data_IF_971939089963
#
_entry.id   IF_971939089963
#
_cell.length_a   1.000
_cell.length_b   1.000
_cell.length_c   1.000
_cell.angle_alpha   90.00
_cell.angle_beta   90.00
_cell.angle_gamma   90.00
#
_symmetry.space_group_name_H-M   'P 1'
#
loop_
_entity.id
_entity.type
_entity.pdbx_description
1 polymer ?
#
# COMPACT_ATOMS: atom_id res chain seq x y z
N UNK A 1 6.46 26.39 -26.15
CA UNK A 1 7.56 25.54 -26.15
C UNK A 1 6.75 24.26 -24.95
N UNK A 2 6.44 23.62 -26.43
CA UNK A 2 6.15 22.41 -25.37
C UNK A 2 6.86 21.20 -24.40
N UNK A 3 6.88 21.40 -23.66
CA UNK A 3 8.08 20.82 -22.62
C UNK A 3 7.10 19.18 -22.46
N UNK A 4 6.55 18.47 -23.41
CA UNK A 4 5.96 17.10 -22.69
C UNK A 4 7.52 16.38 -22.24
N UNK A 5 6.77 16.69 -21.00
CA UNK A 5 8.32 16.15 -19.72
C UNK A 5 8.12 14.78 -19.79
N UNK A 6 9.01 14.14 -20.47
CA UNK A 6 8.68 12.59 -21.38
C UNK A 6 9.29 11.60 -20.05
N UNK A 7 8.39 11.17 -19.59
CA UNK A 7 8.49 10.37 -18.17
C UNK A 7 9.94 9.39 -18.12
N UNK A 8 10.60 9.60 -16.97
CA UNK A 8 11.81 9.27 -17.12
C UNK A 8 11.75 7.45 -17.05
N UNK A 9 12.26 6.48 -17.67
CA UNK A 9 11.74 5.39 -17.40
C UNK A 9 13.34 4.45 -16.46
N UNK A 10 14.54 5.55 -16.45
CA UNK A 10 15.51 5.04 -15.97
C UNK A 10 15.37 4.57 -14.24
N UNK A 11 14.16 5.04 -13.69
CA UNK A 11 13.94 4.71 -12.33
C UNK A 11 13.35 2.54 -12.36
N UNK A 12 12.87 3.09 -13.59
CA UNK A 12 11.84 1.48 -13.56
C UNK A 12 12.97 0.31 -14.10
N UNK A 13 13.90 1.16 -14.80
CA UNK A 13 14.82 0.03 -15.50
C UNK A 13 16.51 -0.30 -14.13
N UNK A 14 16.44 0.29 -13.55
CA UNK A 14 17.17 0.48 -12.33
C UNK A 14 16.35 -0.21 -11.33
N UNK A 15 15.85 -0.38 -10.97
CA UNK A 15 14.92 -1.31 -10.25
C UNK A 15 14.73 -2.55 -10.86
N UNK A 16 14.78 -2.86 -12.06
CA UNK A 16 14.41 -4.36 -12.41
C UNK A 16 15.65 -4.73 -12.50
N UNK A 17 16.81 -3.76 -12.65
CA UNK A 17 18.33 -4.54 -12.55
C UNK A 17 18.64 -4.98 -11.13
N UNK A 18 18.71 -4.24 -10.52
CA UNK A 18 18.56 -4.16 -8.76
C UNK A 18 18.18 -5.20 -8.45
N UNK A 19 16.46 -5.84 -8.65
CA UNK A 19 15.81 -7.13 -8.24
C UNK A 19 16.47 -7.78 -8.50
N UNK A 20 17.52 -8.03 -9.62
CA UNK A 20 17.83 -9.32 -10.59
C UNK A 20 19.76 -9.79 -9.82
N UNK A 21 20.39 -8.28 -8.86
CA UNK A 21 21.53 -8.90 -8.30
C UNK A 21 21.74 -9.65 -7.14
N UNK A 22 23.15 -10.15 -6.92
CA UNK A 22 23.04 -11.32 -5.89
C UNK A 22 23.28 -10.73 -4.21
N UNK A 23 23.34 -9.86 -4.00
CA UNK A 23 23.14 -9.16 -2.68
C UNK A 23 22.23 -8.01 -2.52
N UNK A 24 22.15 -6.66 -1.38
CA UNK A 24 21.56 -5.99 -1.30
C UNK A 24 22.23 -4.71 -1.72
N UNK A 25 23.87 -5.11 -1.15
CA UNK A 25 24.55 -4.06 -1.61
C UNK A 25 25.00 -3.93 -2.67
N UNK A 26 24.92 -4.33 -3.54
CA UNK A 26 25.42 -4.52 -5.41
C UNK A 26 24.12 -3.44 -5.74
N UNK A 27 22.87 -4.03 -5.19
CA UNK A 27 21.30 -3.78 -5.78
C UNK A 27 21.42 -2.24 -5.21
N UNK A 28 21.49 -1.95 -4.10
CA UNK A 28 21.64 -0.74 -3.72
C UNK A 28 22.75 0.80 -4.30
N UNK A 29 24.03 -0.23 -4.34
CA UNK A 29 24.70 0.99 -5.33
C UNK A 29 24.75 0.91 -6.60
N UNK A 30 23.49 0.10 -7.56
CA UNK A 30 23.19 0.08 -8.96
C UNK A 30 21.72 0.77 -8.71
N UNK A 31 21.31 1.41 -7.79
CA UNK A 31 20.44 2.17 -8.00
C UNK A 31 20.42 3.84 -7.52
N UNK A 32 21.35 3.52 -6.51
CA UNK A 32 22.37 4.71 -6.20
C UNK A 32 22.85 5.59 -7.97
N UNK A 33 23.73 4.31 -8.12
CA UNK A 33 24.13 5.11 -9.47
C UNK A 33 23.44 5.88 -10.33
N UNK A 34 22.05 5.19 -10.52
CA UNK A 34 20.79 5.48 -11.81
C UNK A 34 20.51 6.61 -10.87
N UNK A 35 20.70 7.39 -9.41
CA UNK A 35 20.14 8.47 -9.43
C UNK A 35 19.14 7.59 -8.49
N UNK A 36 18.70 6.44 -7.99
CA UNK A 36 17.14 6.18 -7.55
C UNK A 36 17.77 6.38 -5.96
N UNK A 37 17.47 7.43 -5.00
CA UNK A 37 17.62 6.96 -3.55
C UNK A 37 17.16 5.46 -2.91
N UNK A 38 18.05 5.27 -1.97
CA UNK A 38 17.51 4.19 -1.33
C UNK A 38 18.18 4.01 0.07
N UNK A 39 17.64 2.99 1.18
CA UNK A 39 17.90 3.36 2.65
C UNK A 39 17.82 2.01 3.12
N UNK A 40 18.39 1.49 3.87
CA UNK A 40 18.57 0.04 4.46
C UNK A 40 17.34 -0.15 5.21
N UNK A 41 16.84 -1.25 5.22
CA UNK A 41 15.67 -1.46 6.33
C UNK A 41 16.88 -2.30 7.41
N UNK A 42 15.96 -3.19 8.33
CA UNK A 42 16.43 -3.72 9.35
C UNK A 42 16.68 -5.37 8.44
N UNK A 43 17.18 -6.65 8.95
CA UNK A 43 17.36 -7.49 8.68
C UNK A 43 16.02 -8.28 8.85
N UNK A 44 15.15 -9.26 7.76
CA UNK A 44 14.25 -10.31 8.48
C UNK A 44 13.18 -9.05 8.21
N UNK A 45 12.94 -7.91 8.08
CA UNK A 45 11.86 -6.76 8.14
C UNK A 45 11.40 -5.60 6.82
N UNK A 46 10.86 -4.74 7.36
CA UNK A 46 10.84 -3.82 6.40
C UNK A 46 10.89 -2.24 7.31
N UNK A 47 10.96 -2.55 8.41
CA UNK A 47 10.84 -1.41 9.43
C UNK A 47 12.39 -0.61 8.80
N UNK A 48 12.43 0.79 8.69
CA UNK A 48 13.63 1.25 8.11
C UNK A 48 14.75 1.38 9.12
N UNK A 49 16.22 0.85 9.06
CA UNK A 49 17.24 0.96 10.26
C UNK A 49 17.55 2.26 10.81
N UNK A 50 17.61 3.21 9.73
CA UNK A 50 18.10 4.66 10.27
C UNK A 50 16.54 5.05 11.18
N UNK A 51 17.03 5.89 12.23
CA UNK A 51 16.27 6.90 13.10
C UNK A 51 15.58 8.07 11.86
N UNK A 52 15.87 8.84 10.41
CA UNK A 52 15.31 9.55 9.96
C UNK A 52 14.52 8.65 9.02
N UNK A 53 14.25 7.48 8.97
CA UNK A 53 13.36 6.55 8.55
C UNK A 53 13.33 6.73 6.50
N UNK A 54 12.31 6.58 5.81
CA UNK A 54 12.51 6.71 4.39
C UNK A 54 13.26 8.34 4.08
N UNK A 55 13.40 9.30 4.80
CA UNK A 55 14.09 10.72 4.66
C UNK A 55 15.38 10.43 4.67
N UNK A 56 16.17 9.35 4.97
CA UNK A 56 16.79 9.41 5.45
C UNK A 56 18.07 8.94 3.44
N UNK A 57 16.68 8.86 2.52
CA UNK A 57 17.34 8.04 1.32
C UNK A 57 18.37 8.28 0.86
N UNK A 58 18.99 8.16 0.26
CA UNK A 58 20.08 8.70 -0.82
C UNK A 58 20.48 7.95 -1.68
N UNK A 59 20.85 8.92 -3.18
CA UNK A 59 21.60 8.44 -4.06
C UNK A 59 22.93 8.52 -3.80
N UNK A 60 23.69 8.95 -3.19
CA UNK A 60 25.17 9.00 -2.85
C UNK A 60 25.82 7.54 -2.93
N UNK A 61 26.27 7.61 -3.90
CA UNK A 61 26.96 6.31 -3.91
C UNK A 61 28.10 5.86 -2.34
N UNK A 62 28.78 6.72 -2.10
CA UNK A 62 29.94 6.98 -1.41
C UNK A 62 28.73 6.78 0.04
N UNK A 63 28.06 7.29 0.35
CA UNK A 63 27.12 7.10 1.66
C UNK A 63 26.40 6.20 1.66
N UNK A 64 25.81 5.43 0.03
CA UNK A 64 25.03 3.81 0.51
C UNK A 64 26.45 3.01 0.39
N UNK A 65 27.27 3.36 0.24
CA UNK A 65 28.29 2.03 0.29
C UNK A 65 28.37 1.67 1.94
N UNK A 66 29.01 2.96 2.44
CA UNK A 66 29.16 3.11 4.00
C UNK A 66 27.85 2.54 5.00
N UNK A 67 27.10 2.73 4.03
CA UNK A 67 25.96 1.61 5.01
C UNK A 67 25.52 0.42 5.22
N UNK A 68 25.91 0.05 4.06
CA UNK A 68 26.17 -1.68 3.85
C UNK A 68 27.79 -2.35 3.98
N UNK A 69 28.40 -1.41 4.47
CA UNK A 69 30.06 -1.71 4.79
C UNK A 69 29.41 -1.80 6.73
N UNK A 70 28.79 -1.19 7.15
CA UNK A 70 28.22 -1.10 8.47
C UNK A 70 27.23 -2.39 8.95
N UNK A 71 26.28 -2.62 7.74
CA UNK A 71 25.29 -3.14 8.15
C UNK A 71 25.01 -4.21 6.93
N UNK A 72 26.11 -5.34 6.51
CA UNK A 72 26.15 -6.06 5.53
C UNK A 72 24.93 -6.98 5.36
N UNK A 73 24.26 -7.27 6.33
CA UNK A 73 23.18 -8.28 6.47
C UNK A 73 21.46 -7.42 6.17
N UNK A 74 21.57 -5.81 6.15
CA UNK A 74 20.42 -4.87 5.92
C UNK A 74 19.65 -5.43 4.76
N UNK A 75 18.07 -5.36 4.54
CA UNK A 75 17.47 -5.39 3.54
C UNK A 75 17.43 -3.97 2.53
N UNK A 76 17.47 -4.08 1.59
CA UNK A 76 17.54 -2.96 0.68
C UNK A 76 15.69 -1.94 0.08
N UNK A 77 15.65 -1.15 0.87
CA UNK A 77 14.06 0.04 0.06
C UNK A 77 14.45 1.08 -0.88
N UNK A 78 13.51 1.28 -1.24
CA UNK A 78 13.24 2.87 -1.82
C UNK A 78 12.15 3.55 -1.55
N UNK A 79 12.07 4.99 -1.21
CA UNK A 79 11.24 5.49 -1.15
C UNK A 79 10.16 5.22 -2.28
N UNK A 80 8.76 5.68 -2.35
CA UNK A 80 8.12 6.21 -3.11
C UNK A 80 7.57 7.21 -3.84
N UNK A 81 7.23 7.39 -5.15
CA UNK A 81 6.68 9.42 -5.41
C UNK A 81 7.86 10.22 -5.83
N UNK A 82 7.43 11.08 -5.66
CA UNK A 82 8.52 11.89 -6.18
C UNK A 82 10.21 11.99 -5.81
N UNK A 83 10.28 10.95 -4.59
CA UNK A 83 11.70 11.01 -4.41
C UNK A 83 12.07 10.00 -5.19
N UNK A 84 11.79 8.97 -5.50
CA UNK A 84 12.14 7.68 -7.00
C UNK A 84 11.99 7.94 -7.86
N UNK A 85 10.82 8.60 -8.34
CA UNK A 85 10.33 9.17 -9.19
C UNK A 85 9.05 7.45 -9.76
N UNK A 86 9.15 6.77 -8.64
CA UNK A 86 8.30 5.40 -9.31
C UNK A 86 6.86 5.74 -8.04
N UNK A 87 5.88 5.45 -8.11
CA UNK A 87 4.41 5.41 -7.56
C UNK A 87 3.96 3.78 -7.74
N UNK A 88 3.45 3.12 -6.84
CA UNK A 88 3.36 1.56 -6.92
C UNK A 88 1.93 1.28 -6.00
N UNK A 89 1.10 0.36 -6.25
CA UNK A 89 -0.01 -0.07 -6.55
C UNK A 89 0.89 -1.21 -5.71
N UNK A 90 -0.14 -1.49 -4.46
CA UNK A 90 0.60 -2.72 -3.86
C UNK A 90 -0.91 -3.23 -3.34
N UNK A 91 -1.01 -4.52 -4.27
CA UNK A 91 -2.30 -5.53 -4.38
C UNK A 91 -2.17 -6.91 -2.75
N UNK A 92 -2.86 -6.48 -2.18
CA UNK A 92 -2.67 -7.99 -0.96
C UNK A 92 -3.82 -8.32 -1.10
N UNK A 93 -3.26 -10.00 -1.11
CA UNK A 93 -3.79 -11.53 -1.56
C UNK A 93 -5.14 -11.79 -0.89
N UNK A 94 -5.33 -12.01 0.67
CA UNK A 94 -6.51 -11.67 0.72
C UNK A 94 -7.03 -10.65 1.82
N UNK A 95 -7.59 -9.73 1.19
CA UNK A 95 -8.54 -8.64 1.77
C UNK A 95 -10.33 -9.35 1.14
N UNK A 96 -11.22 -8.66 1.96
CA UNK A 96 -12.33 -8.87 1.87
C UNK A 96 -12.87 -8.94 0.60
N UNK A 97 -12.09 -8.26 -0.60
CA UNK A 97 -12.24 -8.14 -1.98
C UNK A 97 -10.94 -8.63 -2.81
N UNK A 98 -10.76 -9.73 -3.60
CA UNK A 98 -9.47 -9.60 -3.94
C UNK A 98 -8.71 -8.53 -4.72
N UNK A 99 -7.94 -7.83 -3.77
CA UNK A 99 -7.28 -6.86 -4.84
C UNK A 99 -6.90 -7.19 -6.21
N UNK A 100 -6.38 -8.60 -6.84
CA UNK A 100 -6.58 -8.80 -8.16
C UNK A 100 -8.03 -8.22 -9.03
N UNK A 101 -9.17 -8.65 -8.46
CA UNK A 101 -10.70 -7.97 -9.02
C UNK A 101 -10.54 -6.15 -9.45
N UNK A 102 -10.13 -5.73 -7.94
CA UNK A 102 -9.84 -4.44 -7.78
C UNK A 102 -8.83 -3.45 -9.34
N UNK A 103 -7.60 -4.52 -9.27
CA UNK A 103 -6.46 -4.37 -10.40
C UNK A 103 -7.49 -4.31 -12.10
N UNK A 104 -8.38 -5.34 -11.92
CA UNK A 104 -9.08 -5.78 -12.93
C UNK A 104 -10.04 -4.45 -13.51
N UNK A 105 -10.68 -4.32 -12.65
CA UNK A 105 -11.36 -3.10 -12.54
C UNK A 105 -10.91 -2.11 -12.87
N UNK A 106 -9.68 -1.55 -12.22
CA UNK A 106 -8.97 -0.26 -12.85
C UNK A 106 -8.69 -0.09 -13.96
N UNK A 107 -8.04 -1.25 -14.42
CA UNK A 107 -7.07 -1.27 -16.15
C UNK A 107 -8.81 -1.51 -17.07
N UNK A 108 -9.88 -2.08 -16.61
CA UNK A 108 -11.45 -1.35 -17.70
C UNK A 108 -11.39 -0.45 -17.89
N UNK A 109 -11.55 0.24 -16.31
CA UNK A 109 -11.74 1.97 -16.39
C UNK A 109 -10.75 2.92 -16.96
N UNK A 110 -9.68 2.36 -17.74
CA UNK A 110 -8.64 3.14 -18.33
C UNK A 110 -7.36 3.78 -17.01
N UNK A 111 -7.59 3.60 -15.81
CA UNK A 111 -7.62 4.06 -15.08
C UNK A 111 -6.09 3.59 -14.05
N UNK A 112 -5.86 2.40 -14.74
CA UNK A 112 -4.82 1.68 -14.03
C UNK A 112 -3.87 1.37 -15.59
N UNK A 113 -2.37 1.39 -16.03
CA UNK A 113 -1.75 1.12 -17.47
C UNK A 113 -1.49 -0.19 -17.30
N UNK A 114 -0.55 -1.01 -18.13
CA UNK A 114 -0.04 -2.10 -17.91
C UNK A 114 0.98 -1.04 -16.66
N UNK A 115 1.55 -2.55 -15.48
CA UNK A 115 3.00 -1.46 -14.98
C UNK A 115 3.71 -2.40 -15.40
N UNK A 116 4.98 -1.43 -14.75
CA UNK A 116 6.18 -1.25 -15.89
C UNK A 116 7.19 -1.95 -15.28
N UNK A 117 6.86 -2.65 -14.09
CA UNK A 117 7.44 -3.54 -13.19
C UNK A 117 6.12 -4.23 -12.10
N UNK A 118 6.12 -5.39 -11.72
CA UNK A 118 5.88 -6.52 -11.11
C UNK A 118 6.61 -7.23 -10.07
N UNK A 119 6.39 -6.96 -8.57
CA UNK A 119 7.40 -7.59 -7.76
C UNK A 119 6.28 -8.25 -6.59
N UNK A 120 6.47 -9.56 -6.70
CA UNK A 120 5.77 -10.41 -5.60
C UNK A 120 6.51 -10.19 -4.75
N UNK A 121 5.15 -9.72 -3.62
CA UNK A 121 5.86 -9.76 -1.78
C UNK A 121 5.85 -10.97 -1.32
N UNK A 122 6.30 -11.33 -0.21
CA UNK A 122 6.32 -12.66 0.85
C UNK A 122 5.27 -12.80 1.53
N UNK A 123 4.34 -12.04 1.00
CA UNK A 123 3.04 -12.20 1.62
C UNK A 123 2.27 -12.67 0.46
N UNK A 124 2.38 -13.07 -0.52
CA UNK A 124 1.93 -13.32 -1.38
C UNK A 124 1.16 -12.66 -2.14
N UNK A 125 1.19 -10.96 -2.48
CA UNK A 125 1.05 -9.74 -2.83
C UNK A 125 1.49 -9.24 -3.89
N UNK A 126 1.33 -8.20 -4.68
CA UNK A 126 2.16 -7.49 -5.48
C UNK A 126 2.45 -6.21 -5.12
N UNK A 127 3.88 -5.56 -5.64
CA UNK A 127 3.91 -4.16 -6.00
C UNK A 127 4.28 -4.06 -7.34
N UNK A 128 2.94 -3.35 -7.67
CA UNK A 128 2.52 -2.49 -9.45
C UNK A 128 3.61 -1.42 -9.17
N UNK A 129 4.78 -0.96 -9.79
CA UNK A 129 5.40 0.10 -10.44
C UNK A 129 5.01 0.36 -11.64
N UNK A 130 4.80 1.91 -11.01
CA UNK A 130 4.62 3.11 -12.70
C UNK A 130 5.41 3.89 -12.12
N UNK A 131 5.98 4.76 -13.75
CA UNK A 131 6.94 6.16 -13.16
C UNK A 131 5.62 7.03 -13.00
N UNK A 132 6.19 7.90 -12.43
CA UNK A 132 5.40 9.13 -11.60
C UNK A 132 5.58 10.36 -12.57
N UNK A 133 4.30 11.06 -12.54
CA UNK A 133 3.73 12.31 -13.39
C UNK A 133 4.47 13.21 -12.17
N UNK A 134 5.09 13.95 -13.63
CA UNK A 134 5.61 15.07 -13.23
C UNK A 134 4.74 16.29 -12.25
N UNK A 135 5.39 16.75 -11.01
CA UNK A 135 5.27 18.24 -10.66
C UNK A 135 3.45 17.76 -10.04
N UNK A 136 2.84 16.61 -9.61
CA UNK A 136 1.76 16.53 -9.52
C UNK A 136 1.64 15.89 -8.20
N UNK A 137 1.79 16.39 -6.58
CA UNK A 137 1.42 15.75 -5.29
C UNK A 137 0.33 14.44 -5.63
N UNK A 138 1.09 13.41 -4.96
CA UNK A 138 -0.04 11.99 -4.82
C UNK A 138 0.56 11.45 -3.61
N UNK A 139 -0.26 11.54 -2.64
CA UNK A 139 0.09 11.07 -0.94
C UNK A 139 -0.56 9.69 -1.14
N UNK A 140 -0.03 8.50 -0.54
CA UNK A 140 -0.16 7.13 -0.08
C UNK A 140 -1.52 7.43 0.78
N UNK A 141 -2.22 6.14 -0.18
CA UNK A 141 -3.29 5.96 0.46
C UNK A 141 -3.79 4.56 0.53
N UNK A 142 -4.45 4.02 2.01
CA UNK A 142 -5.07 2.61 1.83
C UNK A 142 -6.52 2.41 1.47
N UNK A 143 -7.19 1.32 0.49
CA UNK A 143 -8.14 1.27 0.52
C UNK A 143 -8.53 -0.65 0.61
N UNK A 144 -8.62 -0.54 2.26
CA UNK A 144 -8.55 -2.25 2.85
C UNK A 144 -9.54 -2.79 2.26
N UNK A 145 -10.83 -2.27 2.05
CA UNK A 145 -11.99 -3.04 1.55
C UNK A 145 -12.21 -3.52 -0.26
N UNK A 146 -11.16 -2.81 -1.00
CA UNK A 146 -10.76 -3.02 -1.90
C UNK A 146 -9.56 -4.43 -2.14
N UNK A 147 -8.94 -4.60 -1.27
CA UNK A 147 -7.53 -4.99 -1.21
C UNK A 147 -6.39 -4.49 -2.27
N UNK A 148 -6.78 -3.25 -1.91
CA UNK A 148 -5.19 -2.25 -2.63
C UNK A 148 -5.14 -0.85 -1.47
N UNK A 149 -4.21 -0.60 -2.21
CA UNK A 149 -2.75 0.36 -1.54
C UNK A 149 -1.88 0.67 -2.47
N UNK A 150 -2.02 2.42 -2.16
CA UNK A 150 -1.55 3.44 -3.53
C UNK A 150 -0.25 3.53 -2.31
N UNK A 151 1.04 3.95 -2.79
CA UNK A 151 2.49 4.06 -2.29
C UNK A 151 2.81 5.59 -2.95
N UNK A 152 2.87 6.43 -3.26
CA UNK A 152 3.28 7.44 -3.75
C UNK A 152 4.07 8.33 -2.75
N UNK A 153 4.07 9.86 -2.57
CA UNK A 153 4.86 10.25 -1.76
C UNK A 153 4.70 10.15 -0.59
N UNK A 154 6.24 9.86 0.38
CA UNK A 154 6.62 9.33 1.35
C UNK A 154 5.82 7.62 1.72
N UNK A 155 5.61 7.07 0.91
CA UNK A 155 5.58 5.59 0.73
C UNK A 155 7.24 5.19 0.92
N UNK A 156 7.44 3.82 0.87
CA UNK A 156 8.42 3.25 0.62
C UNK A 156 7.79 1.54 0.09
N UNK A 157 9.19 0.64 -0.31
CA UNK A 157 8.86 -0.51 -0.75
C UNK A 157 10.14 -1.29 -0.73
N UNK A 158 10.41 -2.20 -0.44
CA UNK A 158 11.61 -3.42 0.08
C UNK A 158 11.63 -4.03 -1.71
N UNK A 159 12.80 -3.64 -1.98
CA UNK A 159 13.33 -4.55 -2.96
C UNK A 159 13.96 -5.80 -3.39
N UNK A 160 13.87 -6.79 -3.79
CA UNK A 160 14.75 -8.31 -3.75
C UNK A 160 16.55 -7.64 -4.03
N UNK A 161 17.58 -8.34 -3.62
CA UNK A 161 17.04 -9.71 -3.15
C UNK A 161 16.81 -9.53 -1.62
N UNK A 162 16.24 -8.84 -0.83
CA UNK A 162 16.05 -8.21 0.98
C UNK A 162 15.43 -9.90 1.09
N UNK A 163 15.21 -9.94 2.40
CA UNK A 163 15.06 -11.24 2.78
C UNK A 163 14.08 -10.58 4.17
N UNK A 164 12.47 -11.09 4.12
CA UNK A 164 11.83 -11.47 5.21
C UNK A 164 11.51 -12.59 5.75
N UNK A 165 11.38 -12.57 7.04
CA UNK A 165 10.94 -13.37 8.36
C UNK A 165 9.66 -12.91 7.93
N UNK A 166 8.43 -13.93 7.92
CA UNK A 166 6.85 -13.92 8.11
C UNK A 166 6.93 -14.71 9.21
N UNK A 167 5.51 -14.23 9.56
CA UNK A 167 4.61 -14.91 11.03
C UNK A 167 4.78 -15.96 10.94
N UNK A 168 4.83 -16.77 9.71
CA UNK A 168 4.81 -18.65 9.76
C UNK A 168 5.94 -19.20 9.67
N UNK A 169 7.28 -18.27 10.15
CA UNK A 169 8.65 -18.37 10.08
C UNK A 169 9.51 -18.50 9.11
N UNK A 170 8.70 -18.37 7.92
CA UNK A 170 9.55 -18.85 6.71
C UNK A 170 9.95 -17.59 6.62
N UNK A 171 11.75 -18.01 6.01
CA UNK A 171 12.52 -16.10 5.35
C UNK A 171 11.98 -16.80 3.88
N UNK A 172 11.19 -15.33 3.45
CA UNK A 172 11.00 -15.18 1.60
C UNK A 172 11.47 -14.23 1.33
N UNK A 173 11.56 -13.80 0.04
CA UNK A 173 12.55 -12.79 -1.09
C UNK A 173 10.75 -12.31 -1.80
N UNK A 174 10.97 -11.23 -2.03
CA UNK A 174 9.96 -10.87 -3.12
C UNK A 174 11.37 -11.31 -4.68
N UNK A 175 10.15 -11.23 -5.93
CA UNK A 175 11.04 -11.27 -6.24
C UNK A 175 9.82 -10.95 -7.75
N UNK A 176 10.71 -10.31 -9.20
CA UNK A 176 10.44 -10.07 -10.23
C UNK A 176 9.29 -10.95 -10.66
N UNK A 177 8.19 -10.80 -11.16
CA UNK A 177 7.54 -11.41 -12.12
C UNK A 177 6.85 -10.71 -13.36
N UNK A 178 6.92 -11.53 -14.03
CA UNK A 178 7.57 -11.48 -15.49
C UNK A 178 8.65 -10.32 -16.61
N UNK A 179 8.08 -10.09 -17.62
CA UNK A 179 9.09 -9.15 -17.92
C UNK A 179 8.58 -7.96 -17.30
N UNK A 180 9.62 -7.03 -17.83
CA UNK A 180 8.90 -5.29 -17.58
C UNK A 180 8.36 -4.84 -18.51
N UNK A 181 7.86 -3.52 -18.28
CA UNK A 181 7.58 -2.88 -19.58
C UNK A 181 7.18 -1.30 -19.69
N UNK A 182 8.61 -1.22 -20.77
CA UNK A 182 8.80 0.18 -20.77
C UNK A 182 8.32 0.87 -21.38
N UNK A 183 6.86 0.86 -21.78
CA UNK A 183 5.73 1.52 -22.27
C UNK A 183 4.80 2.21 -21.56
N UNK A 184 4.76 1.59 -20.00
CA UNK A 184 3.64 2.34 -18.96
C UNK A 184 3.66 3.68 -18.51
N UNK A 185 2.61 4.05 -18.24
CA UNK A 185 2.37 5.51 -17.82
C UNK A 185 1.87 5.80 -16.80
N UNK A 186 1.70 7.21 -16.03
CA UNK A 186 1.54 7.08 -14.38
C UNK A 186 0.36 6.48 -14.02
N UNK A 187 0.07 6.35 -12.53
CA UNK A 187 -1.33 6.52 -12.24
C UNK A 187 -1.61 7.71 -11.50
N UNK A 188 -2.65 7.92 -11.84
CA UNK A 188 -3.59 9.32 -11.25
C UNK A 188 -4.18 8.56 -9.84
N UNK A 189 -3.49 9.02 -8.01
CA UNK A 189 -4.14 7.73 -6.99
C UNK A 189 -5.25 8.50 -6.57
N UNK A 190 -5.93 9.70 -7.14
CA UNK A 190 -7.02 9.91 -6.80
C UNK A 190 -8.12 9.33 -7.52
N UNK A 191 -8.16 9.35 -8.73
CA UNK A 191 -8.98 8.24 -9.42
C UNK A 191 -9.28 6.86 -9.21
N UNK A 192 -7.81 6.77 -8.82
CA UNK A 192 -8.21 5.19 -8.75
C UNK A 192 -8.77 4.77 -7.45
N UNK A 193 -8.15 5.91 -6.74
CA UNK A 193 -8.79 5.50 -5.04
C UNK A 193 -10.34 5.55 -4.88
N UNK A 194 -11.08 6.87 -5.89
CA UNK A 194 -12.82 7.06 -5.82
C UNK A 194 -13.24 5.74 -6.31
N UNK A 195 -12.30 5.12 -7.40
CA UNK A 195 -13.39 3.97 -7.91
C UNK A 195 -13.25 3.05 -7.46
N UNK A 196 -12.17 2.23 -6.32
CA UNK A 196 -11.63 1.18 -5.88
C UNK A 196 -12.36 1.21 -4.23
N UNK A 197 -12.53 2.28 -4.05
CA UNK A 197 -12.95 2.68 -2.50
C UNK A 197 -13.87 3.66 -2.34
N UNK A 198 -14.80 4.16 -3.09
CA UNK A 198 -15.94 4.98 -3.11
C UNK A 198 -16.46 5.79 -1.87
N UNK A 199 -16.64 6.77 -1.65
CA UNK A 199 -17.32 7.27 -0.48
C UNK A 199 -18.94 6.31 -0.38
N UNK A 200 -19.36 5.95 0.54
CA UNK A 200 -20.50 5.72 0.98
C UNK A 200 -21.47 6.51 0.27
N UNK A 201 -22.36 6.38 -0.13
CA UNK A 201 -23.40 7.08 -1.15
C UNK A 201 -24.10 7.79 0.29
N UNK A 202 -24.36 8.84 0.13
CA UNK A 202 -24.59 9.57 1.34
C UNK A 202 -26.30 9.77 1.24
N UNK A 203 -26.99 8.49 1.54
CA UNK A 203 -28.41 8.48 1.42
C UNK A 203 -29.00 9.84 1.80
N UNK A 204 -29.60 10.54 0.71
CA UNK A 204 -30.14 12.06 0.97
C UNK A 204 -31.27 11.42 1.90
N UNK A 205 -30.74 12.23 3.21
CA UNK A 205 -32.45 12.59 3.56
C UNK A 205 -32.73 13.32 3.18
N UNK A 206 -34.25 13.09 2.73
CA UNK A 206 -34.95 14.07 2.15
C UNK A 206 -34.91 15.22 3.21
N UNK A 207 -35.17 16.89 2.72
CA UNK A 207 -35.07 17.65 3.28
C UNK A 207 -36.64 17.70 3.75
N UNK A 208 -36.80 17.49 5.15
CA UNK A 208 -38.28 17.82 5.95
C UNK A 208 -38.81 19.37 5.35
N UNK A 209 -39.87 19.34 4.02
CA UNK A 209 -39.95 20.91 4.02
C UNK A 209 -40.30 21.20 5.39
N UNK A 210 -40.10 22.70 5.64
CA UNK A 210 -40.18 23.50 6.43
C UNK A 210 -42.18 23.22 6.88
N UNK A 211 -42.50 22.32 7.87
CA UNK A 211 -43.69 22.78 8.14
C UNK A 211 -43.96 24.18 9.01
N UNK A 212 -44.76 24.81 8.64
CA UNK A 212 -45.37 25.36 8.74
C UNK A 212 -46.44 24.96 9.79
N UNK A 213 -46.01 24.84 10.70
CA UNK A 213 -46.65 24.57 11.77
C UNK A 213 -47.47 25.71 12.45
N UNK A 214 -48.97 26.26 12.34
CA UNK A 214 -49.57 27.26 12.91
C UNK A 214 -49.14 26.81 14.52
N UNK A 215 -49.48 27.77 15.67
CA UNK A 215 -49.43 27.51 16.90
C UNK A 215 -50.70 28.07 17.50
N UNK A 216 -51.46 27.08 18.32
CA UNK A 216 -52.23 27.69 19.31
C UNK A 216 -51.57 26.83 20.62
N UNK A 217 -51.65 27.55 21.62
CA UNK A 217 -50.79 27.16 22.92
C UNK A 217 -52.15 26.10 23.77
N UNK A 218 -50.99 25.97 24.79
CA UNK A 218 -51.81 25.70 26.06
C UNK A 218 -51.14 25.25 27.25
N UNK A 219 -51.02 25.55 28.30
CA UNK A 219 -50.10 25.47 29.33
C UNK A 219 -49.89 24.48 30.56
N UNK A 220 -49.32 23.74 30.96
CA UNK A 220 -48.65 22.74 32.45
C UNK A 220 -49.75 22.45 32.82
N UNK A 221 -49.32 20.93 33.58
CA UNK A 221 -49.12 20.62 35.28
C UNK A 221 -48.26 19.07 34.75
N UNK A 222 -47.25 19.29 35.98
CA UNK A 222 -46.95 19.04 37.15
C UNK A 222 -47.76 17.61 37.38
N UNK A 223 -47.34 16.31 38.07
CA UNK A 223 -46.20 16.01 39.09
C UNK A 223 -45.30 14.95 39.12
N UNK A 224 -44.39 14.71 40.05
CA UNK A 224 -43.14 13.91 40.51
C UNK A 224 -43.21 12.09 40.91
N UNK A 225 -42.06 11.59 40.63
CA UNK A 225 -41.44 10.55 40.98
C UNK A 225 -42.30 10.03 42.30
N UNK A 226 -41.68 8.10 42.48
CA UNK A 226 -40.56 7.82 42.42
C UNK A 226 -40.31 6.06 42.09
N UNK A 227 -39.49 5.29 41.80
CA UNK A 227 -38.44 4.83 41.77
C UNK A 227 -39.30 3.43 43.42
N UNK A 228 -38.80 1.74 42.92
CA UNK A 228 -37.61 1.39 43.76
C UNK A 228 -36.30 0.46 42.81
N UNK A 229 -35.84 -0.68 43.26
CA UNK A 229 -34.31 -1.46 43.15
C UNK A 229 -34.46 -2.51 43.05
N UNK A 230 -33.75 -3.17 42.20
CA UNK A 230 -32.93 -4.23 42.47
C UNK A 230 -33.05 -5.54 42.57
N UNK A 231 -31.85 -7.33 42.76
CA UNK A 231 -31.15 -6.93 41.28
C UNK A 231 -30.88 -7.95 40.86
N UNK A 232 -29.44 -8.14 39.88
CA UNK A 232 -28.84 -9.23 39.39
C UNK A 232 -28.87 -10.94 40.36
N UNK A 233 -28.57 -11.25 38.66
CA UNK A 233 -28.02 -12.77 38.11
C UNK A 233 -27.04 -12.75 36.71
N UNK A 234 -26.69 -13.58 37.04
CA UNK A 234 -24.88 -13.64 36.52
C UNK A 234 -25.07 -14.74 34.88
N UNK A 235 -24.10 -13.97 34.50
CA UNK A 235 -23.49 -14.32 32.75
C UNK A 235 -23.00 -15.90 32.83
N UNK A 236 -23.06 -16.98 31.95
CA UNK A 236 -22.24 -17.80 31.63
C UNK A 236 -21.29 -17.53 31.02
N UNK A 237 -20.12 -18.39 30.98
CA UNK A 237 -19.01 -18.50 30.61
C UNK A 237 -19.27 -19.19 28.84
N UNK A 238 -18.21 -18.85 28.17
CA UNK A 238 -17.95 -19.87 27.15
C UNK A 238 -16.25 -20.09 26.70
N UNK A 239 -16.68 -21.79 26.69
CA UNK A 239 -14.83 -21.96 26.37
C UNK A 239 -14.95 -22.37 24.57
N UNK A 240 -13.81 -22.33 24.18
CA UNK A 240 -12.95 -22.61 22.78
C UNK A 240 -13.51 -24.13 22.05
N UNK A 241 -13.53 -24.26 21.08
CA UNK A 241 -13.97 -25.51 20.40
C UNK A 241 -12.44 -25.50 19.61
N UNK A 242 -11.56 -26.97 19.01
CA UNK A 242 -10.49 -26.77 18.32
C UNK A 242 -11.34 -27.47 17.04
N UNK A 243 -11.11 -26.47 15.66
CA UNK A 243 -11.05 -26.79 14.50
C UNK A 243 -9.76 -27.44 13.80
N UNK A 244 -10.47 -28.70 13.13
CA UNK A 244 -9.02 -29.43 12.65
C UNK A 244 -8.69 -29.00 11.27
N UNK A 245 -7.92 -29.82 10.28
CA UNK A 245 -6.89 -29.29 10.01
C UNK A 245 -7.05 -29.03 8.22
N UNK A 246 -6.44 -28.26 8.06
CA UNK A 246 -5.99 -26.96 6.66
C UNK A 246 -6.29 -27.83 5.30
N UNK A 247 -7.14 -27.45 4.06
CA UNK A 247 -6.79 -27.90 2.77
C UNK A 247 -5.62 -26.70 2.48
N UNK A 248 -4.83 -27.29 1.64
CA UNK A 248 -4.05 -26.65 0.39
C UNK A 248 -4.81 -25.73 -0.97
N UNK A 249 -4.28 -24.81 -1.18
CA UNK A 249 -4.48 -25.11 -2.66
C UNK A 249 -3.69 -24.11 -3.34
N UNK A 250 -2.89 -24.95 -3.92
CA UNK A 250 -1.87 -24.21 -5.45
C UNK A 250 -2.50 -24.11 -6.93
N UNK A 251 -3.13 -22.87 -7.09
CA UNK A 251 -3.40 -22.67 -8.86
C UNK A 251 -2.84 -21.17 -8.86
N UNK A 252 -1.91 -21.25 -9.67
CA UNK A 252 -1.33 -19.89 -9.98
C UNK A 252 -1.82 -19.55 -11.57
N UNK A 253 -2.73 -18.54 -10.94
CA UNK A 253 -3.28 -17.80 -12.42
C UNK A 253 -2.64 -16.93 -13.11
N UNK A 254 -1.61 -16.70 -14.28
CA UNK A 254 -1.11 -15.54 -14.57
C UNK A 254 -2.07 -14.18 -15.12
N UNK A 255 -1.54 -13.18 -15.29
CA UNK A 255 -1.96 -11.55 -15.21
C UNK A 255 -1.13 -11.45 -16.42
#
# INVERSE_FOLDING_TARGET
MDTTHELDPAPLEAVGRAASTHGTAEGALLLAAAGVPVFPCVQGGSRPLLPSGPRAASADPDRVASWWSRYPATNLAIPTGAASGLDVVEVYPDRSRSGISAVRLAMRAGLLPRPGLAISTPTGGLHLLFPRAPQTAQPSWDAPRSGLSFHGDSGHILLPPSLVLRADGVVARSQLVGPGNTSTGPVHAGALRRLVDPAPAQNGRPALAPTTALRPGQRRGHTADPRPVSPAGPQPMFRPDPGGPGRRPSEVVSL
#
